data_IF_412096674497
#
_entry.id   IF_412096674497
#
_cell.length_a   1.000
_cell.length_b   1.000
_cell.length_c   1.000
_cell.angle_alpha   90.00
_cell.angle_beta   90.00
_cell.angle_gamma   90.00
#
_symmetry.space_group_name_H-M   'P 1'
#
loop_
_entity.id
_entity.type
_entity.pdbx_description
1 polymer ?
#
# COMPACT_ATOMS: atom_id res chain seq x y z
N UNK A 1 16.74 -5.41 16.70
CA UNK A 1 16.35 -5.60 15.81
C UNK A 1 15.07 -4.66 15.20
N UNK A 2 15.50 -3.75 13.43
CA UNK A 2 14.78 -3.01 13.32
C UNK A 2 13.83 -3.54 12.07
N UNK A 3 12.49 -3.55 11.79
CA UNK A 3 12.07 -4.08 10.82
C UNK A 3 11.16 -2.74 10.54
N UNK A 4 11.04 -3.09 8.59
CA UNK A 4 10.36 -2.03 7.96
C UNK A 4 9.05 -3.06 7.35
N UNK A 5 7.81 -1.96 7.12
CA UNK A 5 7.04 -2.41 6.31
C UNK A 5 6.98 -2.00 4.98
N UNK A 6 6.57 -3.02 4.06
CA UNK A 6 6.91 -2.40 2.53
C UNK A 6 5.06 -2.51 2.12
N UNK A 7 4.93 -1.46 1.34
CA UNK A 7 3.79 -1.34 0.38
C UNK A 7 3.36 -1.51 -0.59
N UNK A 8 3.76 -2.33 -1.57
CA UNK A 8 4.59 -2.28 -2.68
C UNK A 8 2.88 -2.48 -3.77
N UNK A 9 1.60 -2.35 -3.47
CA UNK A 9 0.75 -1.90 -4.47
C UNK A 9 -0.78 -1.48 -3.57
N UNK A 10 -0.78 0.22 -4.76
CA UNK A 10 -1.95 0.56 -4.07
C UNK A 10 -3.27 0.30 -4.92
N UNK A 11 -3.38 -1.19 -5.44
CA UNK A 11 -5.20 -1.56 -5.90
C UNK A 11 -5.81 -1.87 -4.55
N UNK A 12 -5.10 -2.03 -3.47
CA UNK A 12 -6.11 -2.24 -2.71
C UNK A 12 -6.24 -1.17 -2.02
N UNK A 13 -5.75 -0.01 -1.93
CA UNK A 13 -6.38 1.29 -1.53
C UNK A 13 -7.54 1.73 -1.54
N UNK A 14 -7.93 1.34 -2.61
CA UNK A 14 -9.30 1.93 -3.09
C UNK A 14 -10.32 1.10 -3.45
N UNK A 15 -11.44 1.96 -3.99
CA UNK A 15 -12.87 0.72 -4.54
C UNK A 15 -13.41 2.03 -5.39
N UNK A 16 -14.07 1.31 -6.69
CA UNK A 16 -14.92 1.95 -7.32
C UNK A 16 -13.88 2.80 -8.51
N UNK A 17 -12.41 2.76 -8.74
CA UNK A 17 -11.63 3.24 -9.34
C UNK A 17 -11.65 4.93 -9.01
N UNK A 18 -11.95 4.97 -7.50
CA UNK A 18 -11.76 6.23 -6.91
C UNK A 18 -10.28 6.61 -5.88
N UNK A 19 -9.57 6.46 -6.67
CA UNK A 19 -7.87 6.96 -6.11
C UNK A 19 -7.91 8.00 -5.28
N UNK A 20 -8.72 8.84 -4.89
CA UNK A 20 -8.43 9.82 -3.80
C UNK A 20 -8.40 9.19 -2.21
N UNK A 21 -8.80 7.58 -2.07
CA UNK A 21 -8.77 6.96 -0.56
C UNK A 21 -7.19 6.59 -0.62
N UNK A 22 -6.37 6.25 -1.63
CA UNK A 22 -5.36 5.98 -1.21
C UNK A 22 -4.49 6.71 -0.36
N UNK A 23 -4.70 7.89 0.34
CA UNK A 23 -3.79 8.47 0.66
C UNK A 23 -4.83 8.38 2.32
N UNK A 24 -5.67 8.23 2.52
CA UNK A 24 -6.38 7.54 4.18
C UNK A 24 -6.06 6.16 4.28
N UNK A 25 -6.00 5.25 3.07
CA UNK A 25 -5.62 4.26 3.60
C UNK A 25 -4.22 3.86 3.65
N UNK A 26 -3.08 4.60 3.55
CA UNK A 26 -2.10 4.59 4.23
C UNK A 26 -1.84 5.28 5.00
N UNK A 27 -2.25 6.35 5.30
CA UNK A 27 -2.24 6.92 6.76
C UNK A 27 -2.64 5.96 8.03
N UNK A 28 -3.78 5.02 7.61
CA UNK A 28 -4.15 3.83 8.60
C UNK A 28 -3.50 3.35 8.64
N UNK A 29 -2.50 2.72 7.57
CA UNK A 29 -1.87 1.35 7.49
C UNK A 29 -0.49 2.12 8.47
N UNK A 30 0.05 2.98 8.02
CA UNK A 30 1.48 4.04 8.71
C UNK A 30 1.28 3.81 10.00
N UNK A 31 0.01 4.52 10.99
CA UNK A 31 -0.34 4.79 12.08
C UNK A 31 -0.75 2.97 12.55
N UNK A 32 -1.13 2.09 12.09
CA UNK A 32 -1.19 0.60 12.34
C UNK A 32 0.20 -0.09 12.64
N UNK A 33 1.77 0.55 11.91
CA UNK A 33 2.57 -0.62 11.69
C UNK A 33 3.31 0.44 12.57
N UNK A 34 3.48 1.77 12.81
CA UNK A 34 4.01 2.39 13.80
C UNK A 34 3.60 2.19 15.42
N UNK A 35 2.57 1.76 15.92
CA UNK A 35 1.41 1.32 17.12
C UNK A 35 2.37 -0.21 17.20
N UNK A 36 2.59 -0.97 16.20
CA UNK A 36 3.10 -2.48 15.96
C UNK A 36 4.51 -2.28 15.93
N UNK A 37 5.58 -1.32 16.19
CA UNK A 37 6.66 -1.32 16.40
C UNK A 37 7.56 -1.95 15.47
N UNK A 38 7.43 -1.29 13.90
CA UNK A 38 7.99 -1.12 12.79
C UNK A 38 8.77 0.00 12.65
N UNK A 39 9.93 -0.23 12.34
CA UNK A 39 10.80 1.33 12.59
C UNK A 39 10.81 2.52 11.26
N UNK A 40 10.00 1.54 10.33
CA UNK A 40 10.26 1.80 8.60
C UNK A 40 8.90 1.77 8.09
N UNK A 41 8.60 2.55 6.62
CA UNK A 41 7.64 2.35 6.23
C UNK A 41 8.00 2.69 4.70
N UNK A 42 8.08 1.68 3.67
CA UNK A 42 8.18 1.95 2.59
C UNK A 42 7.33 1.85 1.54
N UNK A 43 6.91 2.59 0.34
CA UNK A 43 6.40 2.73 -0.47
C UNK A 43 7.19 2.24 -1.83
N UNK A 44 6.58 1.87 -3.07
CA UNK A 44 6.78 1.48 -4.38
C UNK A 44 7.05 2.93 -5.09
N UNK A 45 7.47 3.39 -5.55
CA UNK A 45 7.33 4.68 -6.93
C UNK A 45 7.00 4.65 -7.58
N UNK A 46 6.63 3.54 -8.77
CA UNK A 46 5.81 3.11 -9.38
C UNK A 46 3.82 3.25 -8.57
N UNK A 47 3.22 3.80 -9.41
CA UNK A 47 2.00 3.89 -9.45
C UNK A 47 1.56 2.80 -10.08
N UNK A 48 1.51 2.71 -11.27
CA UNK A 48 1.36 1.46 -12.35
C UNK A 48 2.18 0.28 -11.78
N UNK A 49 1.25 -0.75 -11.05
CA UNK A 49 2.02 -1.93 -10.64
C UNK A 49 2.73 -2.93 -11.31
N UNK A 50 3.51 -3.68 -10.58
CA UNK A 50 4.29 -4.47 -11.40
C UNK A 50 3.64 -5.76 -11.97
N UNK A 51 3.34 -5.99 -13.08
CA UNK A 51 2.09 -6.84 -14.10
C UNK A 51 1.87 -8.34 -13.22
N UNK A 52 2.14 -8.46 -12.56
CA UNK A 52 2.17 -10.29 -11.61
C UNK A 52 2.06 -10.09 -9.95
N UNK A 53 1.85 -8.74 -9.60
CA UNK A 53 1.38 -8.13 -8.15
C UNK A 53 0.10 -7.43 -7.91
N UNK A 54 -0.96 -8.42 -8.04
CA UNK A 54 -2.18 -7.34 -7.49
C UNK A 54 -3.40 -8.47 -8.54
N UNK A 55 -4.92 -8.04 -8.54
CA UNK A 55 -5.69 -8.44 -9.03
C UNK A 55 -5.96 -8.13 -10.70
N UNK A 56 -5.49 -9.41 -11.51
CA UNK A 56 -5.64 -9.49 -12.91
C UNK A 56 -6.68 -9.23 -12.87
N UNK A 57 -7.85 -8.64 -13.37
CA UNK A 57 -9.17 -8.29 -13.68
C UNK A 57 -9.16 -9.08 -14.79
N UNK A 58 -9.96 -9.98 -15.43
CA UNK A 58 -9.98 -11.10 -16.60
C UNK A 58 -10.88 -10.09 -17.87
N UNK A 59 -10.17 -9.93 -18.87
CA UNK A 59 -10.56 -9.03 -20.06
C UNK A 59 -11.69 -8.64 -20.13
#
# INVERSE_FOLDING_TARGET
MKFGLQHPVFSFDYRNRDTSQIVDSLKNLVTRAENRGFDSFWVMDHFHQIPFIGKRTYA
#
